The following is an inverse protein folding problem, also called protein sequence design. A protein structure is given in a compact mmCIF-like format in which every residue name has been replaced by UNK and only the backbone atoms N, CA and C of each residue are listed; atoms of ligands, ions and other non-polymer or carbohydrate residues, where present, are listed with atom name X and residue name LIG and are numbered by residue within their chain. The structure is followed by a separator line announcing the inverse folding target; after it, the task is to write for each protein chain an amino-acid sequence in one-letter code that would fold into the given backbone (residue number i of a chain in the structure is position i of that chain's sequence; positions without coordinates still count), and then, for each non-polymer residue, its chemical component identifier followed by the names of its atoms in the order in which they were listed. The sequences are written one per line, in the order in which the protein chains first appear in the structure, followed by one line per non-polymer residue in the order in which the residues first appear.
data_IF_336830205232
#
_entry.id   IF_336830205232
#
_cell.length_a   1.000
_cell.length_b   1.000
_cell.length_c   1.000
_cell.angle_alpha   90.00
_cell.angle_beta   90.00
_cell.angle_gamma   90.00
#
_symmetry.space_group_name_H-M   'P 1'
#
loop_
_entity.id
_entity.type
_entity.pdbx_description
1 polymer ?
#
# COMPACT_ATOMS: atom_id res chain seq x y z
N UNK A 1 9.35 49.78 17.90
CA UNK A 1 9.49 48.39 16.64
C UNK A 1 10.56 49.09 15.25
N UNK A 2 11.74 48.10 15.63
CA UNK A 2 12.65 48.98 14.69
C UNK A 2 12.53 48.20 13.25
N UNK A 3 12.50 49.09 12.43
CA UNK A 3 12.19 48.78 10.75
C UNK A 3 13.83 48.10 10.13
N UNK A 4 13.16 46.90 10.27
CA UNK A 4 14.45 46.06 9.60
C UNK A 4 14.75 46.01 8.65
N UNK A 5 16.35 46.88 8.06
CA UNK A 5 16.45 47.47 6.89
C UNK A 5 16.46 46.55 5.45
N UNK A 6 15.89 47.15 4.62
CA UNK A 6 15.76 46.52 3.43
C UNK A 6 17.03 45.66 3.02
N UNK A 7 18.12 46.01 3.26
CA UNK A 7 19.28 45.14 2.87
C UNK A 7 19.16 43.61 3.89
N UNK A 8 18.76 43.75 5.21
CA UNK A 8 18.58 42.50 5.80
C UNK A 8 17.65 41.85 5.12
N UNK A 9 16.38 42.21 4.82
CA UNK A 9 15.49 41.72 4.49
C UNK A 9 15.55 41.13 3.21
N UNK A 10 16.98 41.49 2.10
CA UNK A 10 17.11 41.21 1.02
C UNK A 10 17.92 39.89 0.92
N UNK A 11 18.68 40.00 2.30
CA UNK A 11 19.78 39.59 2.56
C UNK A 11 18.71 37.72 3.00
N UNK A 12 18.27 37.71 3.88
CA UNK A 12 16.92 36.90 4.40
C UNK A 12 16.05 36.01 3.35
N UNK A 13 15.86 36.90 2.61
CA UNK A 13 15.05 36.27 1.07
C UNK A 13 15.89 35.30 0.28
N UNK A 14 17.27 35.88 0.19
CA UNK A 14 18.38 35.05 -0.61
C UNK A 14 18.26 33.98 0.02
N UNK A 15 18.68 33.75 1.45
CA UNK A 15 19.37 32.51 2.17
C UNK A 15 18.24 31.43 2.23
N UNK A 16 16.60 32.10 2.59
CA UNK A 16 15.58 31.44 2.00
C UNK A 16 15.35 30.84 0.60
N UNK A 17 16.18 31.68 -0.79
CA UNK A 17 15.82 30.87 -1.78
C UNK A 17 16.98 29.83 -1.80
N UNK A 18 17.88 29.88 -1.31
CA UNK A 18 19.38 29.00 -1.83
C UNK A 18 19.11 27.33 -0.33
N UNK A 19 18.06 28.06 0.42
CA UNK A 19 17.69 26.71 1.65
C UNK A 19 16.46 25.99 0.47
N UNK A 20 15.39 26.70 -0.09
CA UNK A 20 14.35 26.12 -1.07
C UNK A 20 15.12 25.23 -2.12
N UNK A 21 16.59 25.72 -2.83
CA UNK A 21 16.91 25.16 -4.24
C UNK A 21 17.32 23.65 -3.22
N UNK A 22 18.29 23.93 -2.26
CA UNK A 22 18.73 23.18 -1.55
C UNK A 22 18.42 22.07 -1.32
N UNK A 23 16.83 22.21 -0.49
CA UNK A 23 15.95 20.86 -0.57
C UNK A 23 15.49 20.54 -1.73
N UNK A 24 15.24 21.21 -2.38
CA UNK A 24 15.03 20.80 -4.09
C UNK A 24 15.74 19.78 -4.91
N UNK A 25 17.09 20.19 -4.34
CA UNK A 25 18.28 19.37 -5.13
C UNK A 25 18.31 17.99 -4.78
N UNK A 26 18.21 18.02 -2.96
CA UNK A 26 18.58 17.20 -2.05
C UNK A 26 17.61 15.85 -2.69
N UNK A 27 16.33 16.57 -2.46
CA UNK A 27 15.18 15.64 -2.78
C UNK A 27 15.21 14.93 -4.17
N UNK A 28 15.91 15.65 -5.45
CA UNK A 28 15.96 14.88 -6.94
C UNK A 28 17.56 13.88 -6.59
N UNK A 29 18.03 14.54 -5.60
CA UNK A 29 19.50 13.70 -5.70
C UNK A 29 19.14 11.93 -4.97
N UNK A 30 18.06 12.51 -4.00
CA UNK A 30 17.59 11.39 -3.39
C UNK A 30 16.40 10.68 -4.40
N UNK A 31 15.85 10.58 -5.21
CA UNK A 31 14.80 10.19 -5.78
C UNK A 31 15.43 9.72 -7.44
N UNK A 32 16.91 10.21 -8.26
CA UNK A 32 17.78 9.14 -9.03
C UNK A 32 18.65 8.69 -8.20
N UNK A 33 18.82 8.12 -6.71
CA UNK A 33 19.47 7.41 -6.15
C UNK A 33 18.92 6.30 -6.02
N UNK A 34 17.28 6.57 -5.11
CA UNK A 34 16.81 5.23 -4.70
C UNK A 34 15.96 4.79 -6.34
N UNK A 35 15.88 5.70 -7.84
CA UNK A 35 15.74 4.58 -8.42
C UNK A 35 16.73 4.00 -9.07
N UNK A 36 17.94 4.50 -9.16
CA UNK A 36 19.44 3.72 -9.90
C UNK A 36 19.34 2.13 -8.80
N UNK A 37 18.90 2.63 -7.20
CA UNK A 37 19.20 1.34 -6.67
C UNK A 37 17.86 0.34 -6.17
N UNK A 38 16.84 0.95 -7.36
CA UNK A 38 15.59 0.02 -7.35
C UNK A 38 14.61 -0.15 -6.04
N UNK A 39 15.20 0.90 -5.55
CA UNK A 39 14.17 1.21 -4.35
C UNK A 39 12.67 2.00 -4.67
N UNK A 40 11.77 1.61 -3.67
CA UNK A 40 10.63 2.59 -3.82
C UNK A 40 10.34 2.37 -2.18
N UNK A 41 9.27 3.71 -2.11
CA UNK A 41 8.94 4.10 -0.22
C UNK A 41 7.51 3.38 -0.37
N UNK A 42 7.72 2.54 0.69
CA UNK A 42 5.98 2.33 1.53
C UNK A 42 5.56 3.19 2.48
N UNK A 43 4.99 3.95 2.70
CA UNK A 43 4.37 4.96 3.47
C UNK A 43 3.23 4.22 3.98
N UNK A 44 2.41 3.44 3.58
CA UNK A 44 1.37 2.86 3.54
C UNK A 44 1.74 1.83 5.45
N UNK A 45 0.92 1.67 6.27
CA UNK A 45 0.24 0.68 7.04
C UNK A 45 0.02 -0.42 6.92
N UNK A 46 -0.16 -0.64 5.41
CA UNK A 46 -0.26 -2.18 5.22
C UNK A 46 0.77 -2.86 5.23
N UNK A 47 1.85 -2.70 4.78
CA UNK A 47 2.78 -3.45 5.25
C UNK A 47 4.17 -2.79 6.28
N UNK A 48 4.77 -3.02 6.77
CA UNK A 48 5.80 -2.33 7.41
C UNK A 48 6.57 -1.24 6.64
N UNK A 49 6.39 0.11 6.98
CA UNK A 49 6.82 1.25 6.38
C UNK A 49 8.22 1.26 6.64
N UNK A 50 8.69 1.59 5.29
CA UNK A 50 10.46 1.89 4.56
C UNK A 50 10.70 1.39 3.49
N UNK A 51 11.67 1.44 2.95
CA UNK A 51 11.88 0.83 1.78
C UNK A 51 12.04 -0.39 1.06
N UNK A 52 11.42 -0.69 0.05
CA UNK A 52 11.63 -2.20 -0.09
C UNK A 52 12.36 -2.11 -1.68
N UNK A 53 12.85 -3.17 -1.75
CA UNK A 53 13.82 -3.36 -3.27
C UNK A 53 13.22 -3.90 -4.40
N UNK A 54 12.89 -3.66 -5.50
CA UNK A 54 12.21 -3.74 -6.91
C UNK A 54 13.10 -5.00 -7.21
N UNK A 55 12.52 -6.40 -7.39
CA UNK A 55 13.08 -7.37 -8.29
C UNK A 55 13.43 -7.76 -9.37
N UNK A 56 12.49 -7.00 -10.18
CA UNK A 56 11.85 -6.94 -11.55
C UNK A 56 10.72 -7.91 -11.84
N UNK A 57 10.46 -9.23 -12.78
CA UNK A 57 9.77 -9.86 -13.13
C UNK A 57 8.81 -10.53 -11.98
N UNK A 58 7.64 -10.67 -11.85
CA UNK A 58 6.97 -11.16 -10.90
C UNK A 58 6.98 -12.59 -10.45
N UNK A 59 7.28 -13.54 -11.96
CA UNK A 59 7.15 -14.70 -12.27
C UNK A 59 8.20 -15.96 -11.92
N UNK A 60 8.28 -16.95 -11.77
CA UNK A 60 6.86 -17.39 -11.42
C UNK A 60 6.54 -16.79 -9.92
N UNK A 61 4.51 -16.57 -9.41
CA UNK A 61 4.16 -16.17 -8.46
C UNK A 61 4.05 -17.00 -7.18
N UNK A 62 4.51 -17.16 -6.16
CA UNK A 62 4.50 -18.13 -5.15
C UNK A 62 3.71 -17.31 -3.71
N UNK A 63 2.87 -18.51 -3.16
CA UNK A 63 2.23 -17.87 -2.10
C UNK A 63 3.40 -17.39 -0.16
N UNK A 64 2.99 -16.15 -0.09
CA UNK A 64 3.89 -15.65 0.94
C UNK A 64 5.00 -14.36 0.40
N UNK A 65 4.85 -14.36 -0.96
CA UNK A 65 5.83 -13.35 -1.90
C UNK A 65 4.95 -11.75 -1.42
N UNK A 66 6.03 -10.79 -1.28
CA UNK A 66 5.49 -9.76 -1.42
C UNK A 66 5.86 -9.04 -2.45
N UNK A 67 5.14 -8.29 -3.16
CA UNK A 67 4.52 -7.66 -4.97
C UNK A 67 3.98 -6.83 -5.05
N UNK A 68 4.75 -5.50 -5.26
CA UNK A 68 4.27 -4.76 -5.84
C UNK A 68 2.91 -4.51 -7.03
N UNK A 69 1.91 -3.64 -6.73
CA UNK A 69 0.76 -4.42 -7.73
C UNK A 69 -0.09 -3.13 -8.07
N UNK A 70 -0.51 -3.07 -9.00
CA UNK A 70 -1.21 -2.56 -9.87
C UNK A 70 -2.83 -2.59 -9.47
N UNK A 71 -3.16 -1.45 -8.61
CA UNK A 71 -5.18 -1.36 -8.01
C UNK A 71 -6.02 -1.61 -9.27
N UNK A 72 -7.09 -2.56 -9.14
CA UNK A 72 -7.72 -2.64 -9.98
C UNK A 72 -8.60 -1.65 -9.83
N UNK A 73 -8.74 -0.71 -11.28
CA UNK A 73 -9.74 0.25 -11.49
C UNK A 73 -11.76 0.07 -10.71
N UNK A 74 -11.68 1.39 -10.38
CA UNK A 74 -13.02 1.50 -9.57
C UNK A 74 -13.82 0.76 -10.34
N UNK A 75 -14.15 0.13 -11.86
CA UNK A 75 -14.95 -0.84 -12.64
C UNK A 75 -14.60 -2.19 -11.72
N UNK A 76 -13.83 -2.66 -11.10
CA UNK A 76 -13.69 -4.15 -10.53
C UNK A 76 -14.50 -4.14 -9.44
N UNK A 77 -14.55 -3.68 -8.70
CA UNK A 77 -15.42 -3.78 -7.41
C UNK A 77 -15.98 -2.64 -6.60
N UNK A 78 -16.84 -2.51 -5.92
CA UNK A 78 -17.45 -1.13 -5.13
C UNK A 78 -16.95 -0.31 -3.80
N UNK A 79 -15.91 -1.50 -3.56
CA UNK A 79 -14.98 -0.81 -2.50
C UNK A 79 -13.82 -0.23 -3.10
N UNK A 80 -13.30 -0.27 -3.97
CA UNK A 80 -12.53 0.33 -4.48
C UNK A 80 -12.46 2.33 -5.29
N UNK A 81 -14.03 2.06 -6.16
CA UNK A 81 -14.74 2.57 -6.04
C UNK A 81 -15.27 4.00 -5.29
N UNK A 82 -15.67 3.28 -3.89
CA UNK A 82 -15.61 4.23 -2.67
C UNK A 82 -14.28 4.73 -2.13
N UNK A 83 -13.04 3.75 -1.94
CA UNK A 83 -11.82 4.04 -1.24
C UNK A 83 -11.58 5.27 -2.35
N UNK A 84 -11.40 5.15 -3.45
CA UNK A 84 -11.23 6.38 -4.58
C UNK A 84 -12.08 7.87 -4.08
N UNK A 85 -13.09 7.45 -4.05
CA UNK A 85 -14.10 8.64 -3.99
C UNK A 85 -13.90 9.37 -2.56
N UNK A 86 -13.77 8.41 -1.13
CA UNK A 86 -13.32 9.12 -0.23
C UNK A 86 -12.06 9.22 0.23
N UNK A 87 -11.07 9.45 -0.67
CA UNK A 87 -9.96 9.15 -0.56
C UNK A 87 -9.38 8.55 0.73
N UNK A 88 -9.74 7.23 0.48
CA UNK A 88 -8.85 6.81 1.94
C UNK A 88 -7.58 6.01 1.27
N UNK A 89 -6.68 6.01 -0.45
CA UNK A 89 -6.03 6.12 -0.63
C UNK A 89 -5.85 6.65 -2.38
N UNK A 90 -4.55 7.14 -2.83
CA UNK A 90 -4.27 7.96 -4.16
C UNK A 90 -4.70 6.96 -5.03
N UNK A 91 -5.07 7.80 -6.06
CA UNK A 91 -5.32 7.28 -7.49
C UNK A 91 -4.07 6.71 -7.88
N UNK A 92 -3.94 5.53 -8.74
CA UNK A 92 -2.76 5.70 -9.63
C UNK A 92 -1.48 5.38 -8.72
N UNK A 93 -0.98 5.03 -7.77
CA UNK A 93 0.11 4.00 -7.15
C UNK A 93 -0.36 2.86 -6.75
N UNK A 94 1.08 2.42 -7.48
CA UNK A 94 1.16 0.99 -7.07
C UNK A 94 1.39 0.65 -5.58
N UNK A 95 0.98 -0.21 -5.09
CA UNK A 95 0.66 -1.04 -3.83
C UNK A 95 1.87 -1.74 -3.30
N UNK A 96 2.10 -2.28 -2.17
CA UNK A 96 2.62 -3.47 -1.82
C UNK A 96 1.46 -4.66 -0.97
N UNK A 97 1.80 -5.62 -1.30
CA UNK A 97 0.87 -6.49 -0.78
C UNK A 97 1.44 -7.69 -1.18
N UNK A 98 1.25 -8.73 0.07
CA UNK A 98 1.49 -10.39 0.00
C UNK A 98 0.37 -11.22 -0.67
N UNK A 99 1.06 -12.21 -1.80
CA UNK A 99 0.84 -12.96 -2.27
C UNK A 99 0.16 -14.03 -1.37
N UNK A 100 -1.54 -14.01 -0.75
CA UNK A 100 -2.02 -15.03 -0.22
C UNK A 100 -2.31 -16.48 -0.32
N UNK A 101 -2.52 -16.21 -1.77
CA UNK A 101 -3.03 -17.50 -2.41
C UNK A 101 -2.50 -16.99 -3.93
N UNK A 102 -2.54 -18.29 -4.76
CA UNK A 102 -2.09 -18.53 -6.45
C UNK A 102 -2.95 -18.74 -6.94
N UNK A 103 -2.96 -19.02 -8.62
CA UNK A 103 -4.12 -19.51 -9.35
C UNK A 103 -4.28 -21.13 -8.81
N UNK A 104 -5.79 -21.48 -8.73
CA UNK A 104 -5.82 -22.96 -8.44
C UNK A 104 -6.23 -23.34 -6.89
N UNK A 105 -5.77 -22.14 -6.14
CA UNK A 105 -5.68 -22.67 -4.54
C UNK A 105 -7.27 -22.02 -4.40
N UNK A 106 -7.69 -22.40 -3.42
CA UNK A 106 -8.98 -22.15 -2.82
C UNK A 106 -8.94 -21.17 -1.38
N UNK A 107 -9.58 -19.70 -1.37
CA UNK A 107 -9.89 -18.88 -0.56
C UNK A 107 -11.14 -18.95 -0.26
N UNK A 108 -11.09 -18.75 1.55
CA UNK A 108 -12.51 -18.66 2.32
C UNK A 108 -12.59 -17.46 2.65
N UNK A 109 -13.64 -16.29 2.64
CA UNK A 109 -13.32 -15.08 3.20
C UNK A 109 -14.78 -15.30 4.48
N UNK A 110 -14.71 -14.36 4.89
CA UNK A 110 -15.52 -14.81 6.15
C UNK A 110 -15.02 -13.49 7.11
N UNK A 111 -15.77 -13.14 7.77
CA UNK A 111 -16.05 -11.60 8.97
C UNK A 111 -14.76 -11.78 9.76
N UNK A 112 -14.61 -12.86 10.29
CA UNK A 112 -13.40 -13.51 11.10
C UNK A 112 -12.10 -13.64 10.34
N UNK A 113 -11.92 -13.40 9.15
CA UNK A 113 -10.62 -13.53 8.12
C UNK A 113 -10.78 -14.08 6.91
N UNK A 114 -9.07 -14.00 6.31
CA UNK A 114 -9.00 -14.59 5.25
C UNK A 114 -8.51 -16.31 5.70
N UNK A 115 -9.02 -17.67 5.23
CA UNK A 115 -8.26 -18.77 5.43
C UNK A 115 -7.76 -19.13 4.01
N UNK A 116 -6.83 -19.62 3.79
CA UNK A 116 -5.95 -20.30 2.59
C UNK A 116 -5.20 -21.99 3.25
N UNK A 117 -5.87 -22.65 2.43
CA UNK A 117 -4.96 -23.79 2.99
C UNK A 117 -5.28 -24.91 4.39
N UNK A 118 -6.67 -24.34 4.96
CA UNK A 118 -6.86 -24.38 5.73
C UNK A 118 -6.18 -23.48 7.18
N UNK A 119 -5.45 -22.44 6.53
CA UNK A 119 -4.47 -21.66 7.28
C UNK A 119 -5.44 -20.14 7.42
N UNK A 120 -5.89 -19.97 8.86
CA UNK A 120 -6.48 -18.20 8.43
C UNK A 120 -5.14 -16.97 8.64
N UNK A 121 -4.99 -16.19 8.21
CA UNK A 121 -4.34 -14.94 7.69
C UNK A 121 -4.58 -14.15 9.00
N UNK A 122 -2.96 -13.93 9.55
CA UNK A 122 -3.43 -12.90 10.55
C UNK A 122 -3.73 -11.76 10.57
N UNK A 123 -4.49 -11.09 11.11
CA UNK A 123 -5.10 -10.02 11.42
C UNK A 123 -5.81 -9.33 9.58
N UNK A 124 -6.34 -10.51 9.18
CA UNK A 124 -7.00 -10.36 7.98
C UNK A 124 -8.67 -10.30 8.26
N UNK A 125 -9.21 -10.30 9.42
CA UNK A 125 -10.75 -9.79 9.48
C UNK A 125 -10.95 -8.46 9.01
N UNK A 126 -12.34 -8.97 8.85
CA UNK A 126 -12.88 -7.50 7.19
C UNK A 126 -13.93 -6.85 8.80
N UNK A 127 -13.07 -5.42 8.31
CA UNK A 127 -13.82 -4.13 9.30
C UNK A 127 -14.93 -3.47 8.67
N UNK A 128 -15.94 -3.19 9.63
CA UNK A 128 -17.21 -2.59 8.27
C UNK A 128 -17.02 -1.04 8.43
N UNK A 129 -16.25 -0.46 9.01
CA UNK A 129 -15.63 0.67 9.35
C UNK A 129 -14.78 1.59 8.91
N UNK A 130 -14.38 2.86 8.32
CA UNK A 130 -13.20 3.30 8.06
C UNK A 130 -12.52 3.43 10.01
N UNK A 131 -11.74 4.11 9.86
CA UNK A 131 -10.88 4.49 11.44
C UNK A 131 -11.98 5.20 11.96
N UNK A 132 -12.66 5.73 12.93
CA UNK A 132 -13.38 6.75 13.99
C UNK A 132 -14.77 6.45 13.15
N UNK A 133 -15.20 5.06 12.35
CA UNK A 133 -16.49 5.00 12.16
C UNK A 133 -17.12 5.94 11.24
N UNK A 134 -16.59 6.60 10.63
CA UNK A 134 -17.01 7.63 9.34
C UNK A 134 -17.34 7.07 7.97
N UNK A 135 -16.95 6.39 7.71
CA UNK A 135 -18.03 5.46 6.49
C UNK A 135 -17.90 4.15 6.52
N UNK A 136 -19.19 3.38 5.99
CA UNK A 136 -18.85 2.42 6.09
C UNK A 136 -18.46 1.79 4.60
N UNK A 137 -17.90 0.29 5.32
CA UNK A 137 -17.03 -0.07 4.17
C UNK A 137 -17.37 -1.32 3.34
N UNK A 138 -17.35 -1.12 1.93
CA UNK A 138 -17.64 -2.38 1.38
C UNK A 138 -17.09 -3.33 0.95
N UNK A 139 -17.60 -4.84 1.10
CA UNK A 139 -15.79 -5.64 1.12
C UNK A 139 -16.57 -6.84 0.15
N UNK A 140 -15.98 -7.59 -0.25
CA UNK A 140 -16.06 -8.90 -1.32
C UNK A 140 -16.76 -9.60 -0.41
N UNK A 141 -18.43 -10.15 -1.19
CA UNK A 141 -19.25 -11.06 -0.40
C UNK A 141 -18.59 -12.51 0.35
N UNK A 142 -18.87 -12.75 1.48
CA UNK A 142 -18.34 -13.83 2.39
C UNK A 142 -18.72 -14.82 1.38
N UNK A 143 -17.78 -16.13 1.64
CA UNK A 143 -17.68 -17.23 0.89
C UNK A 143 -16.41 -17.81 0.42
N UNK A 144 -16.59 -18.95 -0.21
CA UNK A 144 -15.47 -20.18 -0.67
C UNK A 144 -15.28 -19.54 -2.18
N UNK A 145 -13.92 -19.10 -2.47
CA UNK A 145 -13.25 -18.84 -4.08
C UNK A 145 -12.51 -19.99 -4.44
N UNK A 146 -12.62 -20.68 -5.44
CA UNK A 146 -11.79 -21.11 -6.49
C UNK A 146 -11.06 -20.29 -6.90
N UNK A 147 -9.52 -19.79 -6.93
CA UNK A 147 -9.10 -18.88 -8.00
C UNK A 147 -8.38 -20.00 -8.99
N UNK A 148 -9.25 -18.62 -10.14
CA UNK A 148 -9.06 -18.96 -11.19
C UNK A 148 -7.77 -19.02 -12.13
N UNK A 149 -7.32 -19.23 -13.08
CA UNK A 149 -6.03 -19.45 -13.93
C UNK A 149 -5.97 -17.49 -13.97
N UNK A 150 -4.51 -17.15 -13.59
CA UNK A 150 -4.36 -15.88 -14.05
C UNK A 150 -5.11 -14.98 -12.74
N UNK A 151 -5.51 -15.28 -11.73
CA UNK A 151 -5.69 -14.89 -10.15
C UNK A 151 -5.12 -14.94 -9.46
N UNK A 152 -4.99 -13.89 -8.80
CA UNK A 152 -4.48 -13.95 -7.33
C UNK A 152 -5.10 -13.31 -6.13
N UNK A 153 -4.93 -14.04 -4.59
CA UNK A 153 -5.51 -12.97 -3.72
C UNK A 153 -4.78 -12.31 -2.80
N UNK A 154 -4.28 -10.94 -2.47
CA UNK A 154 -4.04 -10.18 -2.23
C UNK A 154 -3.98 -10.32 -0.91
N UNK A 155 -3.28 -9.91 -0.12
CA UNK A 155 -3.16 -10.22 1.48
C UNK A 155 -2.04 -8.41 2.34
N UNK A 156 -2.64 -8.30 3.59
CA UNK A 156 -1.63 -7.41 3.97
C UNK A 156 -1.84 -7.79 5.96
N UNK A 157 -1.07 -7.57 6.59
CA UNK A 157 -1.01 -7.50 7.76
C UNK A 157 -1.80 -6.45 8.64
N UNK A 158 -1.25 -5.67 8.50
CA UNK A 158 -1.52 -4.53 8.69
C UNK A 158 -3.11 -3.79 9.16
N UNK A 159 -3.01 -3.18 10.32
CA UNK A 159 -4.61 -2.42 10.72
C UNK A 159 -4.74 -1.24 9.39
N UNK A 160 -6.09 -1.90 9.46
CA UNK A 160 -7.18 -1.38 8.50
C UNK A 160 -6.45 -1.86 6.62
N UNK A 161 -5.84 -2.67 6.84
CA UNK A 161 -5.66 -2.90 5.10
C UNK A 161 -6.47 -3.22 4.32
N UNK A 162 -6.44 -2.38 3.13
CA UNK A 162 -7.00 -2.41 1.99
C UNK A 162 -6.92 -3.39 1.39
N UNK A 163 -7.05 -4.90 0.67
CA UNK A 163 -6.84 -6.37 0.39
C UNK A 163 -8.06 -6.74 -0.56
N UNK A 164 -7.80 -8.05 -0.77
CA UNK A 164 -8.58 -8.49 -1.39
C UNK A 164 -9.88 -9.24 -0.62
N UNK A 165 -9.83 -8.53 0.48
CA UNK A 165 -10.84 -8.67 1.53
C UNK A 165 -12.01 -7.99 0.97
N UNK A 166 -11.67 -7.19 0.44
CA UNK A 166 -12.70 -5.74 0.28
C UNK A 166 -12.95 -5.59 -1.40
N UNK A 167 -12.07 -5.91 -2.28
CA UNK A 167 -12.34 -5.89 -3.65
C UNK A 167 -12.43 -7.49 -5.02
N UNK A 168 -12.05 -8.60 -3.79
CA UNK A 168 -12.05 -10.10 -4.30
C UNK A 168 -10.54 -10.02 -5.20
N UNK A 169 -10.39 -11.37 -5.96
CA UNK A 169 -9.18 -11.88 -6.50
C UNK A 169 -8.99 -10.73 -7.90
N UNK A 170 -7.70 -10.53 -7.83
CA UNK A 170 -6.86 -10.08 -8.86
C UNK A 170 -6.24 -10.47 -10.31
N UNK A 171 -6.52 -9.70 -11.52
CA UNK A 171 -5.66 -10.43 -12.12
C UNK A 171 -4.46 -10.17 -11.57
N UNK A 172 -3.50 -11.40 -12.33
CA UNK A 172 -1.68 -11.57 -11.91
C UNK A 172 -1.23 -10.47 -13.61
N UNK A 173 -1.80 -10.16 -14.44
CA UNK A 173 -1.59 -9.00 -14.77
C UNK A 173 -0.92 -7.60 -14.03
N UNK A 174 -1.81 -7.68 -13.28
CA UNK A 174 -1.97 -6.33 -12.67
C UNK A 174 0.03 -6.13 -11.22
N UNK A 175 -0.35 -7.55 -11.37
CA UNK A 175 1.49 -7.57 -10.54
C UNK A 175 2.47 -7.28 -11.82
N UNK A 176 2.48 -6.26 -10.87
CA UNK A 176 4.23 -5.31 -11.60
C UNK A 176 5.52 -5.78 -11.55
N UNK A 177 5.55 -6.19 -10.19
CA UNK A 177 7.31 -6.52 -9.81
C UNK A 177 7.18 -7.31 -8.38
N UNK A 178 8.29 -8.23 -8.03
CA UNK A 178 8.33 -8.58 -6.37
C UNK A 178 8.78 -7.78 -5.81
N UNK A 179 8.81 -7.57 -4.39
CA UNK A 179 9.45 -6.88 -3.57
C UNK A 179 10.05 -7.54 -2.37
N UNK A 180 10.99 -6.97 -2.34
CA UNK A 180 12.12 -7.72 -0.78
C UNK A 180 11.70 -5.92 0.23
N UNK A 181 11.75 -6.35 1.56
CA UNK A 181 11.96 -5.42 2.91
C UNK A 181 13.90 -5.39 2.37
N UNK A 182 14.21 -4.00 2.23
CA UNK A 182 15.01 -3.60 2.32
C UNK A 182 16.01 -2.25 3.49
N UNK A 183 14.79 -1.56 4.09
CA UNK A 183 14.99 -1.12 5.34
C UNK A 183 13.64 -0.64 5.47
N UNK A 184 13.02 -1.64 6.66
CA UNK A 184 11.65 -1.07 7.07
C UNK A 184 12.19 -0.95 8.90
N UNK A 185 11.05 -0.49 9.05
CA UNK A 185 10.57 -0.10 10.73
C UNK A 185 9.32 -0.95 11.03
N UNK A 186 10.11 -2.32 11.84
CA UNK A 186 9.54 -3.40 12.45
C UNK A 186 7.88 -3.01 12.92
N UNK A 187 7.27 -3.93 12.97
CA UNK A 187 5.77 -3.58 13.89
C UNK A 187 4.67 -2.09 13.27
N UNK A 188 5.39 -1.67 12.06
CA UNK A 188 4.58 -0.24 11.67
C UNK A 188 3.57 -0.32 11.35
N UNK A 189 3.44 -1.12 10.71
CA UNK A 189 2.26 -1.86 9.94
C UNK A 189 0.55 -2.19 10.95
N UNK A 190 0.66 -1.92 12.23
CA UNK A 190 -0.21 -1.55 13.62
C UNK A 190 0.22 -0.31 14.40
N UNK A 191 0.98 0.87 13.72
CA UNK A 191 0.95 2.01 14.52
C UNK A 191 -0.79 2.69 14.57
N UNK A 192 -1.19 2.43 13.12
CA UNK A 192 -2.81 2.59 13.34
C UNK A 192 -3.83 1.55 13.95
N UNK A 193 -4.01 2.00 15.59
CA UNK A 193 -4.38 1.31 16.31
C UNK A 193 -5.81 0.87 16.21
N UNK A 194 -6.02 -0.13 16.08
CA UNK A 194 -7.66 -0.65 16.00
C UNK A 194 -8.38 0.25 16.89
N UNK A 195 -9.19 1.03 16.06
CA UNK A 195 -10.67 1.99 16.71
C UNK A 195 -11.62 0.83 17.14
N UNK A 196 -11.56 0.86 18.82
CA UNK A 196 -12.50 0.32 19.56
C UNK A 196 -13.73 0.55 18.62
#
# INVERSE_FOLDING_TARGET
MQRISAAIAKRLLCWGAWAIIGVLVLNAAVGLWMQDQHLVLNDSTCEPVGLYQLLGSPYPLHDGELVEVEIPGPAHHAAVAEGLKYHWFPAGQPWIKEIAAAPGQTVTLARSGVRVGGYTLPNSHVDRWTPGHHYRIVHYPFGTYHLKRGQVWLYAPGNYAFDSSYYGPVPESHILQRVVPWWTIPGSQFWLGKGD
#
